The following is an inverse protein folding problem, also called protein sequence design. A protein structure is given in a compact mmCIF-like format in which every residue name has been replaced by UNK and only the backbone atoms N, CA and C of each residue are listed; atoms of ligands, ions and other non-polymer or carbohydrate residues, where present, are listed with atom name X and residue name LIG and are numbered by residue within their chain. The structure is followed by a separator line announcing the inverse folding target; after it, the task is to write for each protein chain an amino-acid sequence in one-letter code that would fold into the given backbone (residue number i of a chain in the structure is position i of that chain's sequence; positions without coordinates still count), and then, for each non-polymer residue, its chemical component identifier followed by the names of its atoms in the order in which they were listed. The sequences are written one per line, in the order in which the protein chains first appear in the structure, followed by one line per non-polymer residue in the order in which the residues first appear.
data_IF_457686766082
#
_entry.id   IF_457686766082
#
_cell.length_a   1.000
_cell.length_b   1.000
_cell.length_c   1.000
_cell.angle_alpha   90.00
_cell.angle_beta   90.00
_cell.angle_gamma   90.00
#
_symmetry.space_group_name_H-M   'P 1'
#
loop_
_entity.id
_entity.type
_entity.pdbx_description
1 polymer ?
#
# COMPACT_ATOMS: atom_id res chain seq x y z
N UNK A 1 25.74 -27.44 -7.10
CA UNK A 1 25.49 -26.74 -8.26
C UNK A 1 24.95 -25.39 -6.96
N UNK A 2 25.40 -24.15 -7.35
CA UNK A 2 24.79 -23.03 -6.69
C UNK A 2 23.66 -22.30 -7.14
N UNK A 3 22.85 -22.58 -6.53
CA UNK A 3 21.44 -22.46 -6.37
C UNK A 3 21.52 -20.41 -6.33
N UNK A 4 21.24 -20.13 -8.09
CA UNK A 4 21.42 -18.42 -7.44
C UNK A 4 19.45 -17.91 -7.69
N UNK A 5 19.42 -17.38 -6.05
CA UNK A 5 17.92 -16.55 -5.90
C UNK A 5 18.30 -15.52 -6.35
N UNK A 6 17.30 -15.11 -7.72
CA UNK A 6 17.34 -14.08 -8.42
C UNK A 6 15.94 -13.41 -7.62
N UNK A 7 16.02 -12.38 -6.76
CA UNK A 7 14.61 -11.45 -5.65
C UNK A 7 14.36 -10.23 -7.04
N UNK A 8 13.10 -10.99 -7.20
CA UNK A 8 12.13 -9.71 -7.98
C UNK A 8 11.38 -8.88 -6.99
N UNK A 9 12.14 -7.32 -7.37
CA UNK A 9 11.01 -6.50 -6.69
C UNK A 9 9.63 -6.33 -7.12
N UNK A 10 8.83 -5.98 -6.57
CA UNK A 10 7.51 -4.82 -6.86
C UNK A 10 7.73 -4.00 -7.75
N UNK A 11 7.19 -3.25 -8.55
CA UNK A 11 7.00 -1.56 -8.87
C UNK A 11 6.99 -1.05 -8.03
N UNK A 12 8.12 0.45 -7.85
CA UNK A 12 8.17 0.97 -6.96
C UNK A 12 7.07 1.86 -6.26
N UNK A 13 5.98 2.18 -7.40
CA UNK A 13 4.73 2.88 -6.56
C UNK A 13 3.81 2.16 -5.82
N UNK A 14 4.54 0.78 -5.86
CA UNK A 14 3.25 -0.18 -4.64
C UNK A 14 4.23 -0.19 -3.76
N UNK A 15 5.73 0.52 -3.34
CA UNK A 15 6.04 0.43 -2.21
C UNK A 15 6.35 1.91 -1.32
N UNK A 16 5.74 2.69 -1.90
CA UNK A 16 5.89 4.11 -1.62
C UNK A 16 4.81 3.83 -0.18
N UNK A 17 5.71 4.80 1.14
CA UNK A 17 4.91 4.94 2.23
C UNK A 17 3.74 5.50 2.47
N UNK A 18 2.85 4.61 3.10
CA UNK A 18 1.21 4.98 3.37
C UNK A 18 1.65 6.00 4.18
N UNK A 19 0.43 7.34 3.82
CA UNK A 19 0.31 8.81 4.24
C UNK A 19 -0.30 8.25 5.73
N UNK A 20 0.08 8.92 6.78
CA UNK A 20 -0.33 8.98 8.09
C UNK A 20 -0.32 10.29 8.64
N UNK A 21 -1.57 11.18 8.19
CA UNK A 21 -2.12 12.26 9.04
C UNK A 21 -1.77 12.05 10.63
N UNK A 22 -1.31 13.05 11.07
CA UNK A 22 -1.71 13.73 12.08
C UNK A 22 -2.85 14.34 12.73
N UNK A 23 -4.02 13.66 13.61
CA UNK A 23 -4.60 14.41 14.33
C UNK A 23 -4.25 15.81 15.29
N UNK A 24 -4.97 16.80 14.71
CA UNK A 24 -4.80 18.11 15.19
C UNK A 24 -6.22 18.53 16.15
N UNK A 25 -7.51 17.56 15.88
CA UNK A 25 -8.75 18.58 15.91
C UNK A 25 -8.98 19.10 17.38
N UNK A 26 -9.84 19.50 18.03
CA UNK A 26 -10.28 19.99 18.97
C UNK A 26 -11.82 19.52 19.36
N UNK A 27 -12.48 19.28 18.32
CA UNK A 27 -13.96 19.03 18.30
C UNK A 27 -14.34 17.89 17.79
N UNK A 28 -15.95 17.52 18.08
CA UNK A 28 -16.23 15.88 17.67
C UNK A 28 -16.66 16.28 15.86
N UNK A 29 -16.36 17.55 15.71
CA UNK A 29 -16.34 17.87 14.23
C UNK A 29 -15.41 17.90 13.51
N UNK A 30 -14.26 18.00 13.69
CA UNK A 30 -12.94 18.07 13.67
C UNK A 30 -12.51 16.42 13.29
N UNK A 31 -13.03 15.64 14.51
CA UNK A 31 -12.35 13.96 14.40
C UNK A 31 -13.45 13.86 13.32
N UNK A 32 -14.98 13.49 13.00
CA UNK A 32 -14.86 13.46 11.75
C UNK A 32 -14.74 13.65 10.41
N UNK A 33 -14.41 14.55 10.12
CA UNK A 33 -13.30 15.56 9.30
C UNK A 33 -12.30 14.59 8.88
N UNK A 34 -11.27 14.83 9.96
CA UNK A 34 -10.09 13.66 10.40
C UNK A 34 -10.45 12.21 10.18
N UNK A 35 -11.32 11.77 10.30
CA UNK A 35 -12.43 10.52 9.70
C UNK A 35 -12.21 10.16 8.66
N UNK A 36 -12.78 11.14 7.90
CA UNK A 36 -12.91 11.16 6.48
C UNK A 36 -11.12 10.62 5.83
N UNK A 37 -10.30 11.70 6.42
CA UNK A 37 -8.89 11.84 5.83
C UNK A 37 -8.35 10.48 5.94
N UNK A 38 -8.41 9.32 7.34
CA UNK A 38 -7.59 8.34 7.41
C UNK A 38 -8.53 7.22 6.86
N UNK A 39 -9.30 7.52 6.22
CA UNK A 39 -10.27 6.14 5.43
C UNK A 39 -9.59 6.20 3.91
N UNK A 40 -9.26 7.41 3.40
CA UNK A 40 -9.33 7.73 2.33
C UNK A 40 -7.59 7.16 1.71
N UNK A 41 -6.53 7.05 3.05
CA UNK A 41 -5.22 7.10 3.56
C UNK A 41 -5.56 5.85 3.31
N UNK A 42 -6.49 4.96 3.94
CA UNK A 42 -6.31 3.63 4.48
C UNK A 42 -6.06 3.10 3.07
N UNK A 43 -7.66 3.17 2.62
CA UNK A 43 -7.62 2.79 1.38
C UNK A 43 -7.10 3.09 -0.15
N UNK A 44 -5.97 3.82 -0.19
CA UNK A 44 -4.82 3.97 -0.72
C UNK A 44 -4.05 3.11 -0.20
N UNK A 45 -3.89 3.10 0.85
CA UNK A 45 -2.23 2.15 1.37
C UNK A 45 -3.32 0.47 0.72
N UNK A 46 -4.39 0.17 1.29
CA UNK A 46 -4.63 -0.95 0.84
C UNK A 46 -4.58 -1.55 -0.72
N UNK A 47 -4.78 -0.41 -1.65
CA UNK A 47 -4.93 -0.34 -2.72
C UNK A 47 -3.38 -1.01 -3.58
N UNK A 48 -2.46 -0.27 -2.85
CA UNK A 48 -0.72 -0.39 -2.89
C UNK A 48 -0.57 -1.63 -2.52
N UNK A 49 -1.41 -2.52 -1.63
CA UNK A 49 -0.89 -4.14 -1.03
C UNK A 49 -1.71 -4.66 -2.09
N UNK A 50 -3.34 -4.58 -2.72
CA UNK A 50 -3.78 -5.63 -3.42
C UNK A 50 -2.55 -5.41 -5.22
N UNK A 51 -2.35 -4.45 -5.13
CA UNK A 51 -1.30 -4.40 -6.25
C UNK A 51 -0.01 -5.14 -6.25
N UNK A 52 0.82 -5.40 -5.57
CA UNK A 52 1.68 -6.21 -4.81
C UNK A 52 1.31 -7.79 -4.76
N UNK A 53 0.07 -8.00 -4.59
CA UNK A 53 -0.71 -9.76 -4.41
C UNK A 53 -0.98 -10.10 -5.96
N UNK A 54 -1.42 -8.86 -6.75
CA UNK A 54 -1.61 -9.63 -8.52
C UNK A 54 -0.17 -9.01 -8.88
N UNK A 55 0.67 -8.48 -8.40
CA UNK A 55 2.22 -8.60 -9.39
C UNK A 55 2.68 -10.08 -8.77
N UNK A 56 2.74 -10.11 -7.93
CA UNK A 56 3.03 -11.70 -6.95
C UNK A 56 2.27 -12.72 -7.88
N UNK A 57 1.28 -12.84 -7.71
CA UNK A 57 0.40 -13.53 -8.65
C UNK A 57 0.69 -13.73 -9.92
N UNK A 58 1.00 -13.06 -10.99
CA UNK A 58 1.43 -12.67 -11.99
C UNK A 58 3.01 -13.38 -12.04
N UNK A 59 3.77 -12.77 -11.25
CA UNK A 59 4.99 -13.10 -11.62
C UNK A 59 5.33 -14.66 -11.15
N UNK A 60 4.57 -15.10 -10.33
CA UNK A 60 4.56 -16.81 -9.73
C UNK A 60 4.09 -17.91 -11.73
N UNK A 61 2.86 -16.50 -12.31
CA UNK A 61 2.33 -17.42 -13.47
C UNK A 61 3.47 -17.46 -14.48
N UNK A 62 4.04 -16.36 -14.73
CA UNK A 62 5.42 -16.43 -15.35
C UNK A 62 4.66 -15.10 -16.15
N UNK A 63 5.71 -14.27 -16.79
CA UNK A 63 5.50 -13.01 -17.11
C UNK A 63 4.79 -13.32 -18.49
N UNK A 64 3.44 -13.70 -19.11
CA UNK A 64 3.54 -14.02 -20.81
C UNK A 64 4.16 -12.84 -21.52
#
# INVERSE_FOLDING_TARGET
MVTKTNYVYPPAAYLVQCERSEFSGKTYADAIDYLMIVIKERDLCASQIDSIREWQARTKQGFK
#
